data_IF_471207034804
#
_entry.id   IF_471207034804
#
_cell.length_a   1.000
_cell.length_b   1.000
_cell.length_c   1.000
_cell.angle_alpha   90.00
_cell.angle_beta   90.00
_cell.angle_gamma   90.00
#
_symmetry.space_group_name_H-M   'P 1'
#
loop_
_entity.id
_entity.type
_entity.pdbx_description
1 polymer ?
#
# COMPACT_ATOMS: atom_id res chain seq x y z
N UNK A 1 -0.03 2.26 4.14
CA UNK A 1 -1.07 2.67 3.44
C UNK A 1 -2.39 2.80 4.83
N UNK A 2 -3.49 3.96 3.88
CA UNK A 2 -4.54 4.19 4.96
C UNK A 2 -5.82 3.41 3.83
N UNK A 3 -6.38 2.12 3.86
CA UNK A 3 -7.23 1.88 2.67
C UNK A 3 -8.63 2.31 3.85
N UNK A 4 -9.49 2.30 2.75
CA UNK A 4 -11.03 2.70 3.27
C UNK A 4 -11.49 1.92 3.38
N UNK A 5 -11.47 0.61 2.61
CA UNK A 5 -12.09 -0.84 2.53
C UNK A 5 -10.75 -2.07 2.70
N UNK A 6 -10.80 -2.98 2.98
CA UNK A 6 -10.03 -4.19 3.21
C UNK A 6 -11.00 -5.45 2.97
N UNK A 7 -10.75 -6.56 1.98
CA UNK A 7 -11.15 -7.46 1.30
C UNK A 7 -10.57 -8.68 2.02
N UNK A 8 -11.33 -9.74 3.24
CA UNK A 8 -10.43 -10.51 3.58
C UNK A 8 -11.94 -11.95 3.36
N UNK A 9 -10.91 -13.47 3.42
CA UNK A 9 -11.29 -14.04 3.53
C UNK A 9 -11.00 -14.77 5.24
N UNK A 10 -10.70 -14.41 6.20
CA UNK A 10 -10.61 -15.15 7.16
C UNK A 10 -11.41 -15.60 8.28
N UNK A 11 -11.36 -16.85 8.93
CA UNK A 11 -11.85 -17.23 10.13
C UNK A 11 -12.04 -15.84 10.98
N UNK A 12 -13.40 -15.86 11.71
CA UNK A 12 -14.01 -14.98 12.28
C UNK A 12 -13.26 -14.38 13.43
N UNK A 13 -12.07 -15.62 14.61
CA UNK A 13 -11.02 -14.79 15.22
C UNK A 13 -9.90 -14.00 14.83
N UNK A 14 -9.52 -14.20 13.18
CA UNK A 14 -8.47 -13.43 12.80
C UNK A 14 -9.36 -12.25 12.46
N UNK A 15 -10.37 -12.06 11.84
CA UNK A 15 -11.39 -11.22 11.01
C UNK A 15 -11.39 -10.52 12.57
N UNK A 16 -11.12 -10.82 13.78
CA UNK A 16 -11.73 -9.85 15.26
C UNK A 16 -10.09 -9.11 15.27
N UNK A 17 -9.77 -9.99 15.11
CA UNK A 17 -7.92 -9.37 15.38
C UNK A 17 -7.60 -7.92 14.27
N UNK A 18 -7.78 -8.52 13.33
CA UNK A 18 -7.85 -7.37 11.90
C UNK A 18 -8.53 -6.13 12.38
N UNK A 19 -9.90 -6.16 12.76
CA UNK A 19 -10.83 -5.19 13.45
C UNK A 19 -10.37 -4.54 14.23
N UNK A 20 -9.66 -4.71 15.46
CA UNK A 20 -9.00 -4.04 16.51
C UNK A 20 -7.57 -3.58 15.98
N UNK A 21 -7.18 -4.03 15.14
CA UNK A 21 -5.86 -2.94 14.71
C UNK A 21 -6.27 -2.07 13.35
N UNK A 22 -7.14 -2.06 12.55
CA UNK A 22 -7.37 -1.46 11.87
C UNK A 22 -8.29 -0.31 12.67
N UNK A 23 -8.87 -0.02 13.56
CA UNK A 23 -9.37 0.61 14.61
C UNK A 23 -8.82 1.96 15.73
N UNK A 24 -7.42 1.25 15.25
CA UNK A 24 -6.34 1.68 16.29
C UNK A 24 -5.08 2.53 15.11
N UNK A 25 -5.57 2.22 13.07
CA UNK A 25 -4.84 3.30 12.46
C UNK A 25 -5.68 3.66 12.24
N UNK A 26 -7.11 3.67 11.62
CA UNK A 26 -8.03 4.62 10.74
C UNK A 26 -8.93 3.17 10.56
N UNK A 27 -10.23 4.25 10.66
CA UNK A 27 -11.98 3.51 10.29
C UNK A 27 -11.66 2.98 8.81
N UNK A 28 -11.17 1.46 8.49
CA UNK A 28 -11.26 1.05 6.83
C UNK A 28 -12.35 0.28 7.50
N UNK A 29 -13.34 -0.37 6.94
CA UNK A 29 -13.98 -1.11 6.40
C UNK A 29 -13.64 -2.75 6.00
N UNK A 30 -14.03 -3.55 6.71
CA UNK A 30 -13.63 -5.31 6.31
C UNK A 30 -14.66 -5.68 5.85
N UNK A 31 -14.67 -6.00 4.84
CA UNK A 31 -15.56 -6.69 4.10
C UNK A 31 -15.09 -8.52 4.30
N UNK A 32 -15.99 -9.68 4.04
CA UNK A 32 -15.63 -10.82 4.10
C UNK A 32 -16.10 -11.22 3.18
N UNK A 33 -15.43 -11.70 2.16
CA UNK A 33 -15.59 -12.48 0.40
C UNK A 33 -15.26 -13.60 0.64
N UNK A 34 -16.31 -14.15 0.23
CA UNK A 34 -16.10 -15.92 -0.16
C UNK A 34 -14.96 -16.18 -0.59
N UNK A 35 -14.36 -17.40 -0.44
CA UNK A 35 -12.98 -18.14 -0.53
C UNK A 35 -12.92 -18.16 -2.40
N UNK A 36 -13.83 -18.61 -2.47
CA UNK A 36 -13.99 -18.61 -4.10
C UNK A 36 -13.24 -17.32 -4.80
N UNK A 37 -13.84 -16.77 -4.31
CA UNK A 37 -12.79 -14.92 -4.73
C UNK A 37 -11.38 -14.93 -4.57
N UNK A 38 -11.04 -15.82 -4.30
CA UNK A 38 -9.24 -15.61 -3.87
C UNK A 38 -8.75 -16.76 -4.74
N UNK A 39 -9.14 -17.40 -5.69
CA UNK A 39 -8.88 -18.37 -6.53
C UNK A 39 -7.71 -17.73 -7.61
N UNK A 40 -6.89 -19.17 -7.26
CA UNK A 40 -5.57 -19.12 -7.97
C UNK A 40 -5.59 -18.83 -9.60
N UNK A 41 -6.27 -19.72 -10.29
CA UNK A 41 -6.01 -19.27 -12.21
C UNK A 41 -6.91 -18.07 -12.27
N UNK A 42 -8.26 -17.96 -11.60
CA UNK A 42 -9.35 -16.77 -11.82
C UNK A 42 -8.06 -15.71 -11.65
N UNK A 43 -7.18 -15.21 -10.56
CA UNK A 43 -6.30 -14.37 -9.88
C UNK A 43 -5.39 -14.17 -11.18
N UNK A 44 -4.90 -15.28 -11.78
CA UNK A 44 -3.81 -15.73 -12.73
C UNK A 44 -4.39 -14.77 -14.02
N UNK A 45 -4.94 -15.04 -14.52
CA UNK A 45 -6.13 -14.65 -15.87
C UNK A 45 -6.35 -13.11 -15.46
N UNK A 46 -6.80 -12.88 -14.39
CA UNK A 46 -6.92 -10.82 -14.16
C UNK A 46 -5.45 -10.09 -14.18
N UNK A 47 -4.13 -11.12 -13.75
CA UNK A 47 -3.20 -10.57 -13.49
C UNK A 47 -2.25 -10.17 -15.02
N UNK A 48 -2.81 -11.46 -15.90
CA UNK A 48 -1.98 -11.18 -17.33
C UNK A 48 -2.87 -10.19 -18.21
N UNK A 49 -4.18 -10.21 -17.69
CA UNK A 49 -4.86 -8.25 -18.61
C UNK A 49 -4.47 -7.22 -18.33
N UNK A 50 -3.43 -7.04 -17.00
CA UNK A 50 -3.09 -5.89 -16.71
C UNK A 50 -1.71 -5.25 -17.31
N UNK A 51 -1.54 -3.82 -17.26
CA UNK A 51 -0.51 -3.40 -17.96
C UNK A 51 -0.01 -2.76 -16.64
N UNK A 52 1.18 -3.10 -16.75
CA UNK A 52 2.44 -2.87 -15.70
C UNK A 52 2.75 -1.65 -15.60
N UNK A 53 2.79 -0.85 -14.79
CA UNK A 53 3.37 0.64 -14.67
C UNK A 53 4.98 0.83 -14.62
N UNK A 54 5.31 2.06 -15.50
CA UNK A 54 6.28 2.35 -15.33
C UNK A 54 7.12 2.01 -16.27
N UNK A 55 6.97 1.08 -17.37
CA UNK A 55 8.16 0.40 -18.91
C UNK A 55 8.95 -0.87 -17.99
N UNK A 56 8.57 -1.23 -16.74
CA UNK A 56 9.62 -2.17 -15.65
C UNK A 56 8.60 -3.17 -16.26
N UNK A 57 9.66 -3.78 -16.91
CA UNK A 57 9.84 -5.17 -17.43
C UNK A 57 9.06 -6.04 -17.43
N UNK A 58 8.95 -7.29 -18.57
CA UNK A 58 8.44 -8.49 -18.02
C UNK A 58 8.50 -9.34 -16.90
N UNK A 59 9.45 -8.78 -16.16
CA UNK A 59 10.00 -9.17 -14.73
C UNK A 59 8.86 -9.10 -13.36
N UNK A 60 8.36 -7.82 -13.17
CA UNK A 60 7.74 -7.59 -12.40
C UNK A 60 6.45 -8.85 -12.53
N UNK A 61 5.99 -8.13 -13.50
CA UNK A 61 4.89 -9.51 -13.37
C UNK A 61 5.17 -10.93 -13.08
N UNK A 62 6.36 -11.74 -13.74
CA UNK A 62 7.18 -12.52 -13.53
C UNK A 62 7.23 -12.80 -11.98
N UNK A 63 7.71 -11.81 -11.42
CA UNK A 63 7.84 -11.67 -9.65
C UNK A 63 6.35 -11.65 -8.93
N UNK A 64 5.38 -11.25 -9.60
CA UNK A 64 4.09 -11.23 -8.75
C UNK A 64 3.56 -12.38 -9.02
N UNK A 65 4.00 -13.29 -10.21
CA UNK A 65 3.22 -14.66 -10.85
C UNK A 65 3.83 -15.93 -9.64
N UNK A 66 5.48 -15.58 -9.00
CA UNK A 66 5.59 -16.44 -8.44
C UNK A 66 5.17 -16.67 -6.64
N UNK A 67 4.59 -15.63 -6.36
CA UNK A 67 3.88 -15.35 -5.05
C UNK A 67 2.31 -16.06 -5.60
N UNK A 68 2.20 -16.98 -4.96
CA UNK A 68 0.80 -17.87 -4.97
C UNK A 68 -0.21 -16.63 -4.35
N UNK A 69 -0.12 -16.09 -3.24
CA UNK A 69 -1.01 -15.15 -1.94
C UNK A 69 -0.82 -13.78 -2.70
N UNK A 70 0.31 -13.04 -3.66
CA UNK A 70 -0.15 -11.89 -4.27
C UNK A 70 -1.12 -12.12 -5.36
N UNK A 71 -0.93 -13.25 -6.16
CA UNK A 71 -2.05 -13.85 -7.16
C UNK A 71 -2.93 -13.91 -6.75
N UNK A 72 -3.76 -14.26 -5.59
CA UNK A 72 -4.85 -14.83 -5.03
C UNK A 72 -5.59 -13.44 -4.46
N UNK A 73 -4.61 -12.49 -3.87
CA UNK A 73 -5.10 -11.21 -3.23
C UNK A 73 -5.71 -10.33 -4.49
N UNK A 74 -4.75 -10.32 -5.47
CA UNK A 74 -5.13 -9.46 -6.30
C UNK A 74 -5.63 -9.50 -7.47
N UNK A 75 -6.34 -10.93 -7.66
CA UNK A 75 -7.69 -11.44 -8.13
C UNK A 75 -8.91 -11.31 -7.86
N UNK A 76 -8.09 -11.38 -6.33
CA UNK A 76 -9.88 -11.27 -5.27
C UNK A 76 -10.20 -9.60 -5.17
N UNK A 77 -9.04 -8.73 -5.47
CA UNK A 77 -9.42 -7.26 -5.94
C UNK A 77 -9.81 -7.07 -7.15
N UNK A 78 -9.24 -7.28 -7.54
CA UNK A 78 -9.88 -7.47 -9.47
C UNK A 78 -11.44 -7.57 -9.58
N UNK A 79 -11.75 -8.76 -9.08
CA UNK A 79 -12.56 -9.49 -9.52
C UNK A 79 -14.08 -8.63 -8.36
N UNK A 80 -13.49 -8.32 -7.45
CA UNK A 80 -14.55 -7.22 -6.17
C UNK A 80 -15.01 -5.81 -6.95
N UNK A 81 -13.72 -5.36 -7.27
CA UNK A 81 -13.97 -4.33 -8.07
C UNK A 81 -14.88 -4.15 -9.45
N UNK A 82 -14.86 -5.32 -10.30
CA UNK A 82 -15.64 -5.86 -11.19
C UNK A 82 -16.93 -5.52 -10.67
N UNK A 83 -16.98 -6.49 -9.73
CA UNK A 83 -18.31 -7.05 -10.00
C UNK A 83 -19.24 -5.88 -8.97
N UNK A 84 -18.46 -5.11 -8.15
CA UNK A 84 -19.47 -3.59 -7.51
C UNK A 84 -19.04 -2.66 -8.26
N UNK A 85 -18.70 -2.28 -9.67
CA UNK A 85 -18.24 -1.01 -10.38
C UNK A 85 -19.17 -1.90 -11.90
N UNK A 86 -19.36 -2.94 -12.06
CA UNK A 86 -20.16 -3.96 -12.99
C UNK A 86 -19.20 -3.72 -14.42
N UNK A 87 -17.79 -3.38 -14.41
CA UNK A 87 -16.99 -2.51 -15.58
C UNK A 87 -15.45 -3.42 -15.54
N UNK A 88 -15.13 -4.22 -16.72
CA UNK A 88 -13.96 -4.62 -16.97
C UNK A 88 -12.82 -3.71 -16.54
N UNK A 89 -12.26 -3.75 -15.96
CA UNK A 89 -11.14 -2.46 -15.26
C UNK A 89 -9.55 -3.24 -15.48
N UNK A 90 -9.23 -4.40 -16.52
CA UNK A 90 -8.12 -4.62 -16.43
C UNK A 90 -7.05 -3.66 -17.31
N UNK A 91 -7.85 -3.07 -18.35
CA UNK A 91 -7.22 -1.76 -18.86
C UNK A 91 -6.59 -0.44 -18.27
N UNK A 92 -7.47 -0.11 -17.00
CA UNK A 92 -7.29 0.99 -15.95
C UNK A 92 -6.69 0.76 -14.74
N UNK A 93 -6.44 -0.56 -14.46
CA UNK A 93 -6.05 -0.75 -13.44
C UNK A 93 -3.98 -1.16 -14.29
N UNK A 94 -2.75 -0.68 -13.31
CA UNK A 94 -1.77 -0.59 -13.40
C UNK A 94 -1.16 -1.48 -11.80
N UNK A 95 -0.31 -1.97 -12.30
CA UNK A 95 0.45 -3.38 -11.01
C UNK A 95 1.89 -2.64 -10.86
N UNK A 96 2.32 -2.84 -9.90
CA UNK A 96 3.60 -2.39 -9.42
C UNK A 96 4.24 -2.91 -8.16
N UNK A 97 4.90 -4.18 -8.47
CA UNK A 97 5.98 -4.54 -7.29
C UNK A 97 6.67 -3.60 -6.75
N UNK A 98 7.27 -3.79 -5.45
CA UNK A 98 8.16 -3.41 -4.27
C UNK A 98 8.04 -4.29 -3.18
N UNK A 99 9.34 -4.19 -2.59
CA UNK A 99 9.80 -5.36 -1.09
C UNK A 99 9.77 -3.83 -0.31
N UNK A 100 9.44 -5.04 0.93
CA UNK A 100 9.45 -4.13 2.28
C UNK A 100 11.02 -4.15 2.87
N UNK A 101 11.42 -4.85 2.03
CA UNK A 101 13.41 -4.70 2.00
C UNK A 101 14.27 -3.26 1.61
N UNK A 102 13.44 -2.72 0.94
CA UNK A 102 14.03 -1.30 0.26
C UNK A 102 13.62 -0.28 1.08
N UNK A 103 13.23 -0.37 1.99
CA UNK A 103 12.54 0.41 2.83
C UNK A 103 13.98 0.71 4.04
N UNK A 104 13.39 1.62 5.22
CA UNK A 104 13.86 1.24 6.40
C UNK A 104 12.24 0.78 7.34
N UNK A 105 12.34 -0.25 8.18
CA UNK A 105 11.39 -0.34 9.14
C UNK A 105 11.29 0.66 10.47
N UNK A 106 10.15 1.11 10.35
CA UNK A 106 9.65 2.08 11.37
C UNK A 106 8.97 1.61 12.13
N UNK A 107 8.69 0.60 13.15
CA UNK A 107 7.25 0.30 14.11
C UNK A 107 6.63 1.56 14.49
N UNK A 108 5.32 0.80 14.35
CA UNK A 108 3.89 2.52 15.32
C UNK A 108 4.41 2.74 16.69
N UNK A 109 5.62 2.15 17.18
CA UNK A 109 5.90 2.91 18.33
C UNK A 109 6.79 3.82 18.16
N UNK A 110 7.92 3.38 17.37
CA UNK A 110 8.61 4.54 17.01
C UNK A 110 8.36 5.79 16.36
N UNK A 111 7.90 5.22 15.21
CA UNK A 111 6.91 6.15 14.22
C UNK A 111 5.94 7.73 14.98
N UNK A 112 5.56 7.02 16.45
CA UNK A 112 4.79 7.78 17.37
C UNK A 112 5.65 8.35 17.88
N UNK A 113 6.77 7.80 18.52
CA UNK A 113 7.45 8.46 19.53
C UNK A 113 8.49 9.47 18.86
N UNK A 114 8.98 9.32 17.46
CA UNK A 114 9.51 10.69 16.73
C UNK A 114 8.71 11.19 16.23
N UNK A 115 7.61 11.46 16.48
CA UNK A 115 6.61 12.66 16.50
C UNK A 115 6.78 12.86 14.52
N UNK A 116 6.85 11.73 13.84
CA UNK A 116 7.23 12.00 12.22
C UNK A 116 6.02 12.30 11.36
N UNK A 117 4.78 12.07 11.50
CA UNK A 117 3.78 12.83 10.62
C UNK A 117 2.70 13.76 11.73
N UNK A 118 2.98 13.22 12.91
CA UNK A 118 2.10 14.41 14.11
C UNK A 118 2.23 14.17 15.46
N UNK A 119 2.11 15.22 16.21
CA UNK A 119 2.68 15.11 17.49
C UNK A 119 1.68 14.06 18.47
N UNK A 120 2.40 13.99 19.53
CA UNK A 120 1.90 12.75 20.81
C UNK A 120 0.46 13.58 21.38
N UNK A 121 0.87 14.45 21.18
CA UNK A 121 -0.27 15.30 22.77
C UNK A 121 -1.35 15.27 21.42
N UNK A 122 -1.34 15.75 20.22
CA UNK A 122 -2.48 16.30 19.86
C UNK A 122 -3.10 16.37 18.55
N UNK A 123 -2.19 15.05 18.15
CA UNK A 123 -2.21 14.51 17.01
C UNK A 123 -2.75 15.65 15.93
N UNK A 124 -1.89 16.53 15.91
CA UNK A 124 -1.59 17.97 14.92
C UNK A 124 -0.76 17.20 14.49
N UNK A 125 -0.45 17.76 12.95
CA UNK A 125 0.57 17.70 11.83
C UNK A 125 2.17 18.34 12.36
N UNK A 126 1.14 20.07 12.99
CA UNK A 126 2.19 21.23 13.43
C UNK A 126 2.53 20.70 14.58
N UNK A 127 3.87 21.07 14.61
CA UNK A 127 5.00 21.11 15.64
C UNK A 127 5.82 19.05 15.29
N UNK A 128 4.88 18.23 14.21
CA UNK A 128 5.47 17.33 13.86
C UNK A 128 7.12 17.29 12.97
N UNK A 129 7.87 16.51 12.57
CA UNK A 129 9.03 16.22 11.88
C UNK A 129 8.46 16.73 10.37
N UNK A 130 7.37 16.34 10.23
CA UNK A 130 6.73 16.76 8.67
C UNK A 130 6.18 17.99 8.64
N UNK A 131 6.02 19.10 9.58
CA UNK A 131 5.50 20.22 9.74
C UNK A 131 6.70 21.04 9.44
N UNK A 132 8.00 20.50 10.24
CA UNK A 132 9.25 21.29 9.99
C UNK A 132 9.39 21.39 8.63
N UNK A 133 9.91 20.16 7.91
CA UNK A 133 10.33 19.79 6.61
C UNK A 133 9.74 20.13 5.38
N UNK A 134 8.16 20.39 5.48
CA UNK A 134 7.25 20.51 4.34
C UNK A 134 6.85 22.24 4.10
N UNK A 135 7.91 22.47 3.39
CA UNK A 135 8.04 23.72 2.46
C UNK A 135 7.33 24.01 0.99
N UNK A 136 7.01 22.41 0.71
CA UNK A 136 6.35 22.26 -0.70
C UNK A 136 5.18 23.14 -0.72
N UNK A 137 5.41 23.61 -2.36
CA UNK A 137 3.99 24.42 -2.54
C UNK A 137 2.63 23.91 -3.47
N UNK A 138 2.76 22.24 -3.49
CA UNK A 138 2.05 21.36 -4.53
C UNK A 138 1.75 20.56 -3.56
N UNK A 139 0.42 19.87 -3.58
CA UNK A 139 -0.38 18.65 -2.80
C UNK A 139 0.42 17.69 -3.14
N UNK A 140 1.01 16.90 -4.52
CA UNK A 140 1.74 16.08 -4.90
C UNK A 140 2.83 16.12 -4.09
N UNK A 141 3.58 17.77 -4.26
CA UNK A 141 5.07 17.52 -3.27
C UNK A 141 4.85 16.96 -2.12
N UNK A 142 3.86 17.38 -1.70
CA UNK A 142 3.70 17.32 0.34
C UNK A 142 3.15 15.78 0.26
N UNK A 143 3.00 15.13 -0.70
CA UNK A 143 2.25 13.71 -0.19
C UNK A 143 3.63 12.67 -0.67
N UNK A 144 4.34 13.27 -1.47
CA UNK A 144 5.73 12.76 -1.84
C UNK A 144 6.63 12.82 -0.63
N UNK A 145 6.67 14.01 -0.13
CA UNK A 145 7.46 14.51 1.18
C UNK A 145 7.08 13.70 2.48
N UNK A 146 6.17 13.10 2.51
CA UNK A 146 4.89 12.77 3.53
C UNK A 146 5.26 10.99 3.41
N UNK A 147 5.44 10.50 2.29
CA UNK A 147 5.69 9.17 1.86
C UNK A 147 7.45 8.73 2.07
N UNK A 148 8.14 9.96 2.07
CA UNK A 148 8.96 9.32 1.73
C UNK A 148 9.81 9.13 3.63
N UNK A 149 9.32 10.23 4.39
CA UNK A 149 9.33 9.85 5.84
C UNK A 149 8.66 8.82 6.69
N UNK A 150 7.91 8.82 6.03
CA UNK A 150 7.08 7.24 6.34
C UNK A 150 7.95 5.97 5.56
N UNK A 151 8.51 6.56 4.57
CA UNK A 151 8.91 5.26 3.82
C UNK A 151 10.86 5.37 3.44
N UNK A 152 11.31 5.62 4.22
CA UNK A 152 13.12 5.90 4.51
C UNK A 152 13.65 4.85 3.34
N UNK A 153 14.73 5.37 2.61
CA UNK A 153 15.62 4.50 2.23
C UNK A 153 16.31 3.95 2.88
N UNK A 154 16.80 2.84 2.03
CA UNK A 154 17.95 2.18 3.11
C UNK A 154 19.48 2.08 2.27
N UNK A 155 19.31 1.85 0.53
CA UNK A 155 19.99 2.01 -0.20
C UNK A 155 20.88 3.32 -0.80
N UNK A 156 21.95 3.29 -0.60
CA UNK A 156 22.76 4.45 -0.82
C UNK A 156 22.73 5.09 -1.97
N UNK A 157 22.91 4.26 -3.05
CA UNK A 157 22.80 5.01 -4.28
C UNK A 157 21.11 5.62 -4.41
N UNK A 158 20.09 5.02 -4.15
CA UNK A 158 18.84 5.43 -4.31
C UNK A 158 18.83 6.73 -3.69
N UNK A 159 19.57 7.13 -2.17
CA UNK A 159 19.31 7.96 -1.55
C UNK A 159 20.29 9.22 -2.45
N UNK A 160 21.00 9.15 -2.94
CA UNK A 160 21.90 9.95 -3.67
C UNK A 160 21.41 10.11 -5.00
N UNK A 161 20.71 9.82 -5.09
CA UNK A 161 19.91 9.94 -6.34
C UNK A 161 18.48 11.36 -6.26
N UNK A 162 18.36 11.14 -5.19
CA UNK A 162 17.30 11.85 -4.47
C UNK A 162 17.58 12.89 -4.28
N UNK A 163 19.11 13.14 -3.28
CA UNK A 163 19.44 14.87 -3.28
C UNK A 163 19.80 15.17 -4.34
N UNK A 164 20.14 14.53 -5.41
CA UNK A 164 20.68 15.36 -6.66
C UNK A 164 19.33 15.75 -6.94
N UNK A 165 18.29 15.24 -7.07
CA UNK A 165 17.17 16.05 -7.41
C UNK A 165 16.67 16.88 -7.18
N UNK A 166 17.50 17.39 -5.23
CA UNK A 166 16.77 18.25 -4.73
C UNK A 166 17.56 19.14 -4.88
#
# INVERSE_FOLDING_TARGET
FAPSEIIINLGAASAERLRNFTRNIGNSYITEAPEELFDYDGGRAHLSDIKIAGGTSKNTLQTILKNELAVRSCGALISYMENTQKMHLSNQITAEYYTVDEYMTIDASSRRNLEITETLRDKNKKGSLLWVLDKTVTSMGARLLKKWLEQPLIDIDAIHERLDAV
#
